data_IF_505963427147
#
_entry.id   IF_505963427147
#
_cell.length_a   1.000
_cell.length_b   1.000
_cell.length_c   1.000
_cell.angle_alpha   90.00
_cell.angle_beta   90.00
_cell.angle_gamma   90.00
#
_symmetry.space_group_name_H-M   'P 1'
#
loop_
_entity.id
_entity.type
_entity.pdbx_description
1 polymer ?
#
# COMPACT_ATOMS: atom_id res chain seq x y z
N UNK A 1 15.58 -2.42 21.67
CA UNK A 1 15.50 -2.74 20.26
C UNK A 1 14.95 -3.85 19.83
N UNK A 2 14.50 -4.11 18.35
CA UNK A 2 13.74 -5.29 17.82
C UNK A 2 14.64 -5.55 16.31
N UNK A 3 15.60 -6.36 16.60
CA UNK A 3 16.52 -6.50 14.86
C UNK A 3 15.57 -7.59 14.27
N UNK A 4 14.55 -6.96 13.75
CA UNK A 4 13.85 -8.06 12.31
C UNK A 4 14.32 -8.10 11.38
N UNK A 5 14.86 -9.47 11.63
CA UNK A 5 14.68 -10.69 10.77
C UNK A 5 14.02 -10.98 9.21
N UNK A 6 14.06 -10.42 8.09
CA UNK A 6 13.22 -10.51 7.61
C UNK A 6 12.55 -12.21 6.78
N UNK A 7 13.43 -13.27 7.75
CA UNK A 7 13.41 -14.69 7.10
C UNK A 7 11.81 -15.26 7.61
N UNK A 8 11.32 -16.03 6.36
CA UNK A 8 9.91 -16.21 6.65
C UNK A 8 9.11 -15.31 6.09
N UNK A 9 9.60 -14.22 5.50
CA UNK A 9 8.15 -13.04 5.66
C UNK A 9 7.26 -13.67 4.47
N UNK A 10 6.15 -13.33 4.01
CA UNK A 10 5.03 -14.08 2.71
C UNK A 10 4.19 -12.52 2.09
N UNK A 11 4.36 -12.70 1.18
CA UNK A 11 3.50 -11.76 -0.09
C UNK A 11 2.25 -12.09 -0.37
N UNK A 12 1.43 -10.95 -0.59
CA UNK A 12 0.47 -11.34 -0.78
C UNK A 12 -0.48 -10.25 -1.51
N UNK A 13 -1.00 -10.20 -2.54
CA UNK A 13 -1.69 -9.55 -3.42
C UNK A 13 -3.23 -10.05 -3.99
N UNK A 14 -3.81 -8.61 -3.38
CA UNK A 14 -5.42 -8.87 -4.05
C UNK A 14 -5.45 -9.09 -5.15
N UNK A 15 -6.37 -10.39 -4.90
CA UNK A 15 -7.16 -11.27 -6.45
C UNK A 15 -8.75 -10.61 -6.33
N UNK A 16 -9.43 -10.14 -5.24
CA UNK A 16 -10.55 -10.03 -6.16
C UNK A 16 -10.60 -8.51 -5.18
N UNK A 17 -11.32 -7.83 -5.28
CA UNK A 17 -11.57 -6.11 -5.18
C UNK A 17 -13.50 -6.35 -5.23
N UNK A 18 -14.17 -5.85 -4.22
CA UNK A 18 -15.48 -5.97 -3.94
C UNK A 18 -16.12 -5.02 -4.72
N UNK A 19 -17.68 -4.58 -5.04
CA UNK A 19 -17.80 -3.16 -5.74
C UNK A 19 -17.28 -2.12 -5.27
N UNK A 20 -17.24 -1.08 -5.80
CA UNK A 20 -17.10 0.50 -5.09
C UNK A 20 -17.82 1.08 -4.40
N UNK A 21 -17.77 0.99 -2.99
CA UNK A 21 -19.17 2.33 -2.28
C UNK A 21 -18.49 3.56 -2.03
N UNK A 22 -19.34 4.81 -2.64
CA UNK A 22 -19.03 5.85 -2.32
C UNK A 22 -18.84 6.68 -0.79
N UNK A 23 -17.94 7.07 -0.97
CA UNK A 23 -17.55 7.78 0.67
C UNK A 23 -18.33 9.09 0.41
N UNK A 24 -19.40 9.73 1.39
CA UNK A 24 -20.38 10.73 1.18
C UNK A 24 -19.37 11.86 2.37
N UNK A 25 -19.03 11.64 3.42
CA UNK A 25 -18.62 12.01 4.90
C UNK A 25 -17.36 11.53 4.97
N UNK A 26 -16.42 12.23 5.76
CA UNK A 26 -15.40 11.82 6.89
C UNK A 26 -15.70 12.81 8.10
N UNK A 27 -15.21 12.52 9.30
CA UNK A 27 -15.21 12.94 10.53
C UNK A 27 -13.16 13.40 10.85
N UNK A 28 -12.80 15.00 11.24
CA UNK A 28 -11.78 15.22 11.17
C UNK A 28 -11.23 14.58 12.65
N UNK A 29 -10.98 13.70 12.90
CA UNK A 29 -11.11 13.03 14.58
C UNK A 29 -9.25 12.08 13.99
N UNK A 30 -9.14 12.34 15.10
CA UNK A 30 -8.06 11.18 15.47
C UNK A 30 -8.06 9.40 14.98
N UNK A 31 -9.02 9.40 15.31
CA UNK A 31 -9.54 8.05 14.82
C UNK A 31 -11.23 8.42 13.42
N UNK A 32 -10.19 8.82 11.89
CA UNK A 32 -11.33 9.11 10.63
C UNK A 32 -12.62 8.11 10.64
N UNK A 33 -13.66 8.50 10.94
CA UNK A 33 -15.08 8.00 10.81
C UNK A 33 -15.52 7.77 9.35
N UNK A 34 -15.50 7.31 8.26
CA UNK A 34 -16.15 7.50 7.37
C UNK A 34 -17.43 7.49 7.21
N UNK A 35 -18.18 8.08 6.28
CA UNK A 35 -19.71 7.56 6.29
C UNK A 35 -19.87 7.51 4.46
N UNK A 36 -20.14 6.02 4.53
CA UNK A 36 -20.26 5.45 3.19
C UNK A 36 -21.98 5.10 2.43
N UNK A 37 -22.37 5.01 1.56
CA UNK A 37 -23.49 4.65 0.94
C UNK A 37 -23.93 3.05 1.07
N UNK A 38 -23.18 2.54 0.97
CA UNK A 38 -23.43 1.17 1.44
C UNK A 38 -22.16 0.72 2.04
N UNK A 39 -22.17 -0.18 3.20
CA UNK A 39 -21.37 -1.36 4.24
C UNK A 39 -20.95 -1.99 3.26
N UNK A 40 -21.44 -2.40 2.23
CA UNK A 40 -20.67 -3.70 1.19
C UNK A 40 -20.33 -4.72 2.23
N UNK A 41 -21.15 -4.92 3.16
CA UNK A 41 -20.68 -6.41 4.43
C UNK A 41 -19.40 -6.14 4.60
N UNK A 42 -18.70 -4.75 4.83
CA UNK A 42 -17.46 -4.48 5.55
C UNK A 42 -17.41 -4.69 6.82
N UNK A 43 -16.59 -5.38 7.68
CA UNK A 43 -16.51 -5.83 9.31
C UNK A 43 -14.96 -5.42 9.18
N UNK A 44 -15.31 -5.38 10.99
CA UNK A 44 -14.03 -5.43 11.67
C UNK A 44 -13.05 -6.22 11.13
N UNK A 45 -11.57 -5.70 10.96
CA UNK A 45 -10.27 -6.78 10.12
C UNK A 45 -10.79 -6.61 9.07
N UNK A 46 -11.53 -6.50 7.90
CA UNK A 46 -11.35 -6.38 6.75
C UNK A 46 -10.37 -5.00 6.26
N UNK A 47 -9.65 -5.73 5.06
CA UNK A 47 -9.10 -4.74 4.79
C UNK A 47 -9.31 -3.75 3.24
N UNK A 48 -9.33 -2.36 3.66
CA UNK A 48 -9.91 -1.73 2.10
C UNK A 48 -9.75 -0.90 1.70
N UNK A 49 -9.42 -0.58 0.53
CA UNK A 49 -8.55 0.26 -0.61
C UNK A 49 -9.82 1.51 -0.86
N UNK A 50 -9.08 2.43 -0.11
CA UNK A 50 -9.47 3.80 -0.05
C UNK A 50 -8.99 4.80 -1.29
N UNK A 51 -10.04 5.29 -2.05
CA UNK A 51 -9.82 6.40 -2.61
C UNK A 51 -10.39 7.66 -2.48
N UNK A 52 -9.46 8.53 -2.04
CA UNK A 52 -10.62 9.51 -1.27
C UNK A 52 -9.69 11.08 -2.10
N UNK A 53 -10.48 12.38 -2.00
CA UNK A 53 -10.44 13.52 -2.46
C UNK A 53 -9.10 14.24 -1.51
N UNK A 54 -8.99 13.59 -0.29
CA UNK A 54 -7.81 13.45 0.62
C UNK A 54 -6.79 13.22 0.02
N UNK A 55 -5.57 13.79 -0.63
CA UNK A 55 -4.44 12.40 -0.75
C UNK A 55 -3.41 12.10 0.00
N UNK A 56 -3.63 12.59 1.28
CA UNK A 56 -2.52 11.91 2.55
C UNK A 56 -3.76 10.36 2.99
N UNK A 57 -5.18 10.11 2.37
CA UNK A 57 -6.31 8.99 2.78
C UNK A 57 -5.70 8.03 1.39
N UNK A 58 -5.60 8.72 0.43
CA UNK A 58 -5.44 7.10 -0.33
C UNK A 58 -4.37 6.14 -0.44
N UNK A 59 -5.49 4.73 0.36
CA UNK A 59 -4.02 3.72 0.24
C UNK A 59 -5.35 2.67 0.75
N UNK A 60 -4.00 1.58 1.43
CA UNK A 60 -4.98 0.24 1.81
C UNK A 60 -4.86 0.44 3.71
N UNK A 61 -6.34 0.49 3.58
CA UNK A 61 -6.27 0.24 5.31
C UNK A 61 -7.50 -0.72 6.20
N UNK A 62 -6.92 -1.21 7.20
CA UNK A 62 -7.59 -2.25 7.96
C UNK A 62 -8.58 -1.33 8.47
N UNK A 63 -9.90 -1.76 8.77
CA UNK A 63 -11.12 -1.42 9.17
C UNK A 63 -11.00 -1.48 10.58
N UNK A 64 -11.27 -1.08 11.68
CA UNK A 64 -11.25 -0.72 12.70
C UNK A 64 -12.67 -1.34 13.42
N UNK A 65 -13.78 -0.93 12.93
CA UNK A 65 -15.03 -0.97 13.25
C UNK A 65 -16.22 -0.21 12.10
N UNK A 66 -17.06 -1.29 11.66
CA UNK A 66 -18.18 -1.06 10.70
C UNK A 66 -19.34 -1.07 11.32
N UNK A 67 -20.46 0.02 11.37
CA UNK A 67 -22.02 0.24 11.82
C UNK A 67 -22.55 0.70 10.90
N UNK A 68 -23.47 0.35 10.62
CA UNK A 68 -25.00 0.70 9.78
C UNK A 68 -24.27 1.26 8.30
N UNK A 69 -23.77 2.96 8.38
CA UNK A 69 -23.08 3.72 6.95
C UNK A 69 -21.59 3.97 7.73
N UNK A 70 -21.49 3.91 8.78
CA UNK A 70 -20.35 4.20 9.08
C UNK A 70 -18.79 3.23 9.45
N UNK A 71 -17.89 3.79 8.91
CA UNK A 71 -16.59 2.76 8.73
C UNK A 71 -15.46 3.33 9.32
N UNK A 72 -15.21 2.68 10.43
CA UNK A 72 -13.68 3.58 10.94
C UNK A 72 -12.47 2.91 10.68
N UNK A 73 -11.51 3.54 10.45
CA UNK A 73 -9.81 3.24 9.49
C UNK A 73 -9.41 3.53 10.93
N UNK A 74 -8.43 1.86 11.07
CA UNK A 74 -7.37 2.19 11.93
C UNK A 74 -5.80 3.07 11.68
N UNK A 75 -5.74 3.54 12.47
CA UNK A 75 -3.87 4.32 12.23
C UNK A 75 -3.87 5.24 11.38
N UNK A 76 -5.68 6.38 11.14
CA UNK A 76 -5.50 7.49 10.68
C UNK A 76 -5.82 8.70 11.36
N UNK A 77 -4.64 9.43 11.85
CA UNK A 77 -5.13 10.78 12.20
C UNK A 77 -5.51 11.93 11.30
N UNK A 78 -6.72 11.98 11.54
CA UNK A 78 -7.74 13.36 10.44
C UNK A 78 -7.81 14.82 11.44
N UNK A 79 -6.88 15.14 11.89
CA UNK A 79 -7.64 16.40 13.06
C UNK A 79 -6.32 17.44 12.25
N UNK A 80 -6.24 17.44 11.59
CA UNK A 80 -5.20 18.34 10.75
C UNK A 80 -5.96 18.75 9.75
N UNK A 81 -6.43 20.42 9.77
CA UNK A 81 -7.96 20.98 9.19
C UNK A 81 -7.01 21.49 7.20
N UNK A 82 -6.01 21.64 7.46
CA UNK A 82 -5.30 22.37 6.72
C UNK A 82 -4.90 20.87 5.55
N UNK A 83 -4.84 20.34 5.90
CA UNK A 83 -4.47 18.84 5.11
C UNK A 83 -5.65 17.98 4.82
N UNK A 84 -6.90 18.35 5.53
CA UNK A 84 -7.95 17.29 5.75
C UNK A 84 -9.47 18.27 5.50
N UNK A 85 -9.41 19.30 4.36
CA UNK A 85 -10.41 20.36 4.50
C UNK A 85 -11.47 19.54 4.57
N UNK A 86 -12.60 20.11 5.14
CA UNK A 86 -13.92 19.59 5.68
C UNK A 86 -14.92 19.55 4.20
N UNK A 87 -14.77 18.58 3.75
CA UNK A 87 -16.21 17.98 2.17
C UNK A 87 -15.37 17.71 1.27
N UNK A 88 -13.52 17.52 1.78
CA UNK A 88 -12.80 16.98 0.66
C UNK A 88 -12.51 15.28 0.31
N UNK A 89 -13.55 14.49 1.56
CA UNK A 89 -13.15 12.84 1.56
C UNK A 89 -14.23 12.60 1.12
N UNK A 90 -14.61 12.74 0.18
CA UNK A 90 -15.84 12.24 -1.05
C UNK A 90 -14.77 11.45 -1.92
N UNK A 91 -15.01 10.43 -1.79
CA UNK A 91 -14.11 9.20 -2.64
C UNK A 91 -14.70 7.67 -2.74
N UNK A 92 -14.53 6.89 -2.97
CA UNK A 92 -14.33 5.27 -3.28
C UNK A 92 -14.04 4.67 -2.20
N UNK A 93 -14.43 3.78 -1.55
CA UNK A 93 -13.75 2.40 -0.91
C UNK A 93 -14.17 1.01 -1.84
N UNK A 94 -12.86 0.14 -1.85
CA UNK A 94 -13.14 -0.93 -2.25
C UNK A 94 -13.04 -2.18 -1.07
N UNK A 95 -13.39 -3.34 -0.62
CA UNK A 95 -13.14 -4.08 0.11
C UNK A 95 -12.53 -5.12 -0.65
N UNK A 96 -11.34 -5.54 0.12
CA UNK A 96 -10.71 -6.35 -0.75
C UNK A 96 -11.16 -8.11 -0.35
N UNK A 97 -11.63 -8.93 -1.14
CA UNK A 97 -12.15 -9.95 -0.77
C UNK A 97 -11.23 -11.50 -0.25
N UNK A 98 -10.61 -11.58 -1.46
CA UNK A 98 -9.30 -12.46 -1.49
C UNK A 98 -8.07 -11.82 -1.73
N UNK A 99 -6.97 -12.48 -0.59
CA UNK A 99 -5.54 -12.33 -1.27
C UNK A 99 -4.86 -13.76 -1.57
N UNK A 100 -3.95 -13.45 -3.01
CA UNK A 100 -3.43 -15.00 -3.59
C UNK A 100 -2.22 -14.50 -2.99
N UNK A 101 -1.51 -15.91 -2.52
CA UNK A 101 -0.07 -15.74 -2.02
C UNK A 101 0.98 -15.14 -3.28
N UNK A 102 1.81 -14.97 -3.51
CA UNK A 102 2.99 -14.88 -4.23
C UNK A 102 4.58 -15.88 -3.57
N UNK A 103 4.41 -16.84 -4.12
CA UNK A 103 5.23 -18.02 -3.75
C UNK A 103 6.47 -17.87 -4.55
N UNK A 104 7.89 -18.49 -3.33
CA UNK A 104 8.92 -18.54 -4.23
C UNK A 104 9.98 -16.92 -4.34
N UNK A 105 9.42 -16.38 -3.77
CA UNK A 105 10.37 -14.31 -3.83
C UNK A 105 11.56 -15.04 -2.91
N UNK A 106 12.99 -14.63 -4.16
CA UNK A 106 13.93 -14.50 -4.00
C UNK A 106 14.60 -13.54 -3.23
N UNK A 107 14.66 -12.45 -3.62
CA UNK A 107 14.56 -10.87 -2.94
C UNK A 107 13.52 -10.10 -3.11
N UNK A 108 13.79 -8.72 -2.15
CA UNK A 108 13.10 -7.45 -2.78
C UNK A 108 14.54 -6.91 -2.25
N UNK A 109 14.00 -5.78 -3.52
CA UNK A 109 14.65 -4.01 -3.21
C UNK A 109 13.70 -3.35 -3.47
N UNK A 110 14.06 -2.31 -2.75
CA UNK A 110 13.31 -0.68 -2.96
C UNK A 110 14.31 0.19 -3.01
N UNK A 111 13.58 1.03 -4.20
CA UNK A 111 14.38 2.41 -4.59
C UNK A 111 13.82 3.04 -4.45
N UNK A 112 14.27 4.67 -4.32
CA UNK A 112 13.21 5.84 -4.46
C UNK A 112 12.59 5.93 -2.88
N UNK A 113 12.22 7.09 -2.67
CA UNK A 113 11.63 7.31 -0.98
C UNK A 113 12.56 8.87 -0.83
N UNK A 114 13.46 9.27 -1.43
CA UNK A 114 14.86 9.94 -1.47
C UNK A 114 14.39 11.48 -1.16
N UNK A 115 14.31 12.38 -0.33
CA UNK A 115 14.19 13.47 0.03
C UNK A 115 14.68 14.37 -1.12
N UNK A 116 14.23 15.45 -1.97
CA UNK A 116 14.31 16.13 -2.66
C UNK A 116 14.86 17.48 -2.44
N UNK A 117 15.63 18.20 -2.04
CA UNK A 117 16.27 19.21 -1.67
C UNK A 117 16.18 20.15 -2.82
N UNK A 118 16.31 21.50 -2.66
CA UNK A 118 16.66 22.55 -3.65
C UNK A 118 17.20 23.52 -2.92
N UNK A 119 18.06 24.26 -3.47
CA UNK A 119 19.41 25.02 -3.25
C UNK A 119 18.68 26.48 -3.06
N UNK A 120 18.11 27.21 -1.79
CA UNK A 120 18.04 28.51 -2.58
C UNK A 120 18.70 29.37 -1.47
N UNK A 121 19.25 30.55 -2.61
CA UNK A 121 20.64 31.55 -1.93
C UNK A 121 19.47 32.93 -2.04
N UNK A 122 19.36 33.94 -0.76
CA UNK A 122 19.05 35.12 -1.61
C UNK A 122 20.02 35.83 -1.91
N UNK A 123 19.89 37.17 -2.47
CA UNK A 123 20.63 37.85 -2.60
C UNK A 123 21.01 38.50 -1.95
N UNK A 124 21.08 38.39 -0.97
CA UNK A 124 20.89 39.57 0.51
C UNK A 124 22.16 38.44 1.68
N UNK A 125 21.88 37.16 1.28
CA UNK A 125 22.25 36.33 2.57
C UNK A 125 23.73 35.59 1.28
N UNK A 126 24.90 35.41 2.20
CA UNK A 126 26.39 35.07 1.72
C UNK A 126 25.99 33.32 2.11
N UNK A 127 25.35 32.77 2.50
CA UNK A 127 25.03 31.56 2.41
C UNK A 127 24.07 30.78 1.96
N UNK A 128 23.95 29.52 1.43
CA UNK A 128 22.72 29.18 0.23
C UNK A 128 21.94 28.17 1.61
N UNK A 129 20.97 27.96 1.58
CA UNK A 129 20.31 27.27 2.66
C UNK A 129 19.42 25.75 1.33
N UNK A 130 19.66 24.94 2.34
CA UNK A 130 18.53 23.72 1.48
C UNK A 130 16.81 23.58 1.95
N UNK A 131 16.14 23.82 1.20
CA UNK A 131 14.97 23.46 1.51
C UNK A 131 14.33 21.79 0.85
N UNK A 132 13.83 21.43 1.74
CA UNK A 132 13.25 19.83 1.23
C UNK A 132 11.87 20.22 0.56
N UNK A 133 12.04 19.59 -0.85
CA UNK A 133 10.45 19.96 -1.70
C UNK A 133 9.77 18.53 -1.71
N UNK A 134 10.11 17.89 -2.13
CA UNK A 134 9.18 16.48 -2.00
C UNK A 134 10.17 15.42 -2.28
N UNK A 135 9.69 14.06 -2.03
CA UNK A 135 9.95 12.90 -1.90
C UNK A 135 9.34 11.91 -3.30
N UNK A 136 11.06 11.21 -3.97
CA UNK A 136 10.55 10.26 -4.77
C UNK A 136 9.87 9.14 -4.56
N UNK A 137 9.10 9.08 -5.56
CA UNK A 137 8.50 7.51 -5.92
C UNK A 137 8.92 6.48 -5.42
N UNK A 138 8.20 5.79 -4.31
CA UNK A 138 9.11 4.88 -4.17
C UNK A 138 8.78 2.88 -4.81
N UNK A 139 9.72 2.70 -5.70
CA UNK A 139 9.16 1.16 -6.18
C UNK A 139 10.12 0.18 -5.38
N UNK A 140 8.89 -0.83 -5.29
CA UNK A 140 9.17 -2.39 -4.87
C UNK A 140 9.66 -3.34 -5.74
N UNK A 141 10.83 -4.01 -5.86
CA UNK A 141 11.33 -5.05 -6.94
C UNK A 141 11.18 -6.24 -6.03
N UNK A 142 10.46 -7.35 -6.56
CA UNK A 142 10.16 -8.17 -5.96
C UNK A 142 11.21 -9.03 -7.23
N UNK A 143 12.16 -10.22 -6.60
CA UNK A 143 12.55 -11.01 -7.96
C UNK A 143 11.90 -12.35 -7.49
N UNK A 144 11.47 -13.61 -8.57
CA UNK A 144 10.89 -14.48 -7.63
C UNK A 144 11.45 -15.78 -8.70
N UNK A 145 11.64 -16.93 -8.22
CA UNK A 145 11.74 -17.93 -9.37
C UNK A 145 10.36 -18.20 -10.47
N UNK A 146 11.04 -18.28 -11.56
CA UNK A 146 10.09 -18.76 -12.65
C UNK A 146 9.19 -19.73 -12.43
N UNK A 147 7.98 -19.89 -12.34
CA UNK A 147 6.93 -21.10 -13.01
C UNK A 147 5.88 -20.54 -13.01
N UNK A 148 5.34 -20.89 -14.23
CA UNK A 148 3.78 -20.71 -14.99
C UNK A 148 3.01 -21.27 -14.52
N UNK A 149 2.68 -22.58 -13.64
CA UNK A 149 1.93 -23.39 -13.33
C UNK A 149 1.44 -22.31 -11.93
N UNK A 150 2.23 -21.72 -11.28
CA UNK A 150 1.84 -20.83 -9.81
C UNK A 150 0.14 -20.00 -10.22
N UNK A 151 -0.68 -19.82 -9.62
CA UNK A 151 -1.95 -18.99 -10.07
C UNK A 151 -1.44 -17.57 -9.55
N UNK A 152 -0.77 -17.62 -9.01
CA UNK A 152 0.12 -15.64 -9.14
C UNK A 152 0.72 -15.35 -10.33
N UNK A 153 1.10 -15.97 -10.66
CA UNK A 153 1.76 -15.59 -11.99
C UNK A 153 1.25 -15.31 -13.03
N UNK A 154 -0.14 -16.22 -13.66
CA UNK A 154 -1.30 -15.66 -14.62
C UNK A 154 -1.86 -13.86 -13.93
N UNK A 155 -2.30 -14.09 -12.70
CA UNK A 155 -2.78 -12.37 -11.95
C UNK A 155 -1.89 -11.77 -11.94
N UNK A 156 -0.41 -11.96 -11.63
CA UNK A 156 0.66 -10.55 -12.28
C UNK A 156 0.78 -10.13 -13.83
N UNK A 157 0.36 -11.05 -14.84
CA UNK A 157 0.40 -10.56 -15.76
C UNK A 157 -0.94 -9.97 -16.03
N UNK A 158 -2.16 -10.12 -15.60
CA UNK A 158 -3.32 -9.23 -15.82
C UNK A 158 -3.72 -8.34 -15.20
N UNK A 159 -2.63 -8.23 -14.06
CA UNK A 159 -2.24 -6.62 -13.53
C UNK A 159 -1.18 -5.84 -14.35
N UNK A 160 -0.61 -6.24 -14.75
CA UNK A 160 0.72 -5.57 -16.04
C UNK A 160 -0.52 -5.07 -16.69
N UNK A 161 -1.09 -5.77 -17.30
CA UNK A 161 -2.37 -5.34 -18.67
C UNK A 161 -3.63 -4.15 -18.38
N UNK A 162 -3.86 -4.65 -17.15
CA UNK A 162 -5.25 -3.60 -16.70
C UNK A 162 -4.64 -2.22 -15.75
N UNK A 163 -3.21 -2.48 -15.83
CA UNK A 163 -2.49 -1.32 -14.82
C UNK A 163 -3.77 -0.69 -13.26
N UNK A 164 -4.56 -1.83 -12.94
CA UNK A 164 -5.22 -1.76 -11.91
C UNK A 164 -4.38 -1.68 -10.11
N UNK A 165 -5.14 -0.49 -9.86
CA UNK A 165 -4.50 -0.53 -8.26
C UNK A 165 -4.69 -1.66 -7.76
N UNK A 166 -3.85 -2.56 -7.51
CA UNK A 166 -4.16 -3.57 -6.16
C UNK A 166 -3.33 -3.07 -4.85
N UNK A 167 -4.03 -3.72 -4.29
CA UNK A 167 -3.55 -4.04 -2.63
C UNK A 167 -2.51 -5.09 -2.34
N UNK A 168 -1.39 -4.88 -2.24
CA UNK A 168 -0.17 -5.55 -1.66
C UNK A 168 -0.29 -5.60 0.18
N UNK A 169 -0.18 -7.06 0.80
CA UNK A 169 0.48 -7.35 2.41
C UNK A 169 1.49 -8.05 1.82
N UNK A 170 2.38 -7.33 2.89
CA UNK A 170 4.05 -7.54 3.29
C UNK A 170 3.35 -8.59 4.40
N UNK A 171 3.82 -9.83 4.98
CA UNK A 171 3.43 -10.02 6.25
C UNK A 171 5.06 -10.63 6.43
N UNK A 172 5.46 -10.18 7.46
CA UNK A 172 6.77 -10.42 8.40
C UNK A 172 6.75 -10.94 9.58
N UNK A 173 6.69 -12.54 9.82
CA UNK A 173 6.52 -13.49 11.02
C UNK A 173 7.29 -13.18 11.95
N UNK A 174 8.62 -13.16 11.88
CA UNK A 174 9.31 -12.78 13.45
C UNK A 174 9.00 -11.53 13.39
N UNK A 175 8.83 -10.20 12.81
CA UNK A 175 8.41 -8.66 13.01
C UNK A 175 7.14 -9.03 13.95
N UNK A 176 6.37 -9.57 13.58
CA UNK A 176 4.60 -9.21 13.99
C UNK A 176 4.10 -8.48 13.79
N UNK A 177 4.58 -7.39 12.13
CA UNK A 177 4.24 -6.49 11.95
C UNK A 177 3.08 -6.67 10.45
N UNK A 178 2.18 -6.06 10.04
CA UNK A 178 1.62 -6.41 9.14
C UNK A 178 1.22 -4.98 8.33
N UNK A 179 1.80 -5.56 7.07
CA UNK A 179 2.18 -3.92 6.12
C UNK A 179 1.15 -3.90 5.13
N UNK A 180 0.11 -2.96 4.99
CA UNK A 180 -0.37 -3.31 4.07
C UNK A 180 -0.06 -1.81 2.62
N UNK A 181 0.05 -1.65 1.14
CA UNK A 181 0.11 -0.68 0.26
C UNK A 181 -0.27 -0.94 -0.87
N UNK A 182 -0.91 0.55 -1.64
CA UNK A 182 -1.73 0.06 -2.89
C UNK A 182 0.15 0.45 -3.94
N UNK A 183 -0.31 -0.19 -4.43
CA UNK A 183 0.92 -0.18 -5.73
C UNK A 183 -0.18 -0.62 -7.45
N UNK A 184 0.67 -0.34 -8.52
CA UNK A 184 0.56 -0.72 -9.76
C UNK A 184 1.65 -1.62 -9.95
N UNK A 185 0.94 -2.79 -10.43
CA UNK A 185 1.90 -3.77 -10.73
C UNK A 185 2.86 -3.81 -11.99
N UNK A 186 4.40 -3.95 -12.65
CA UNK A 186 4.46 -4.24 -13.83
C UNK A 186 5.38 -5.62 -13.71
N UNK A 187 4.99 -6.62 -14.57
CA UNK A 187 5.61 -7.48 -15.11
C UNK A 187 6.64 -8.14 -15.89
N UNK A 188 7.89 -8.78 -15.49
CA UNK A 188 8.49 -8.28 -16.87
C UNK A 188 8.01 -10.18 -17.39
N UNK A 189 7.86 -10.04 -18.57
CA UNK A 189 7.44 -11.23 -18.96
C UNK A 189 8.56 -12.36 -19.79
N UNK A 190 9.93 -11.68 -19.56
CA UNK A 190 11.00 -12.29 -20.36
C UNK A 190 12.03 -12.59 -19.38
N UNK A 191 12.09 -14.02 -18.76
CA UNK A 191 12.52 -14.75 -17.43
C UNK A 191 14.83 -14.30 -17.78
N UNK A 192 14.67 -14.60 -16.33
CA UNK A 192 16.09 -13.99 -16.78
C UNK A 192 16.93 -15.28 -16.25
N UNK A 193 17.45 -16.04 -17.73
CA UNK A 193 18.67 -16.98 -17.19
C UNK A 193 19.89 -16.48 -17.14
N UNK A 194 20.37 -17.14 -16.28
CA UNK A 194 21.87 -17.45 -15.79
C UNK A 194 22.62 -18.83 -15.36
N UNK A 195 23.51 -18.95 -15.84
CA UNK A 195 24.75 -20.67 -15.80
C UNK A 195 24.64 -20.53 -14.02
N UNK A 196 24.55 -21.92 -13.67
CA UNK A 196 24.03 -22.00 -12.33
C UNK A 196 23.20 -21.43 -11.02
N UNK A 197 22.43 -20.23 -11.91
CA UNK A 197 21.01 -19.78 -11.04
C UNK A 197 19.14 -19.86 -11.64
N UNK A 198 18.63 -20.16 -10.57
CA UNK A 198 17.02 -20.87 -10.88
C UNK A 198 17.15 -19.31 -11.81
N UNK A 199 15.83 -19.62 -13.15
CA UNK A 199 15.21 -18.61 -13.60
C UNK A 199 14.26 -18.54 -13.05
N UNK A 200 14.50 -17.09 -13.06
CA UNK A 200 13.93 -16.04 -12.44
C UNK A 200 13.27 -14.82 -13.17
N UNK A 201 11.92 -14.02 -12.66
CA UNK A 201 11.60 -12.79 -13.14
C UNK A 201 11.21 -11.88 -12.02
N UNK A 202 11.58 -10.57 -12.61
CA UNK A 202 11.14 -9.20 -12.04
C UNK A 202 10.00 -8.70 -11.97
N UNK A 203 9.24 -8.80 -10.65
CA UNK A 203 8.16 -7.67 -10.48
C UNK A 203 8.25 -6.43 -9.75
N UNK A 204 8.00 -5.54 -10.64
CA UNK A 204 8.27 -3.56 -10.21
C UNK A 204 6.60 -3.61 -9.25
N UNK A 205 6.80 -3.13 -8.37
CA UNK A 205 5.33 -2.60 -7.54
C UNK A 205 5.69 -1.04 -7.48
N UNK A 206 4.90 -0.10 -8.13
CA UNK A 206 5.02 1.15 -7.74
C UNK A 206 4.04 1.84 -6.74
N UNK A 207 4.68 2.07 -6.28
CA UNK A 207 3.47 2.68 -4.82
C UNK A 207 3.00 4.17 -5.40
N UNK A 208 1.29 3.47 -4.88
CA UNK A 208 0.61 5.01 -4.99
C UNK A 208 0.14 5.33 -3.85
N UNK A 209 0.15 4.69 -2.70
CA UNK A 209 -0.13 5.30 -1.35
C UNK A 209 1.29 5.05 -0.60
N UNK A 210 1.33 5.40 0.71
CA UNK A 210 1.47 5.03 1.82
C UNK A 210 1.77 3.87 2.49
N UNK A 211 2.74 3.27 2.56
CA UNK A 211 2.61 1.95 3.49
C UNK A 211 1.94 2.02 5.07
N UNK A 212 0.79 1.48 5.39
CA UNK A 212 0.93 1.67 6.57
C UNK A 212 0.93 0.30 7.35
N UNK A 213 1.39 0.15 8.39
CA UNK A 213 2.25 -0.88 9.30
C UNK A 213 1.48 -1.00 10.87
N UNK A 214 0.80 -2.01 10.86
CA UNK A 214 0.11 -2.92 11.86
C UNK A 214 0.64 -3.57 12.94
N UNK A 215 1.44 -3.10 13.82
CA UNK A 215 1.56 -4.30 14.93
C UNK A 215 0.66 -5.32 15.53
N UNK A 216 0.76 -6.13 15.50
CA UNK A 216 -0.25 -7.82 16.18
C UNK A 216 0.02 -7.01 17.57
N UNK A 217 -0.74 -7.04 18.23
CA UNK A 217 -0.70 -7.33 19.82
C UNK A 217 -0.65 -8.83 19.95
N UNK A 218 0.92 -8.44 20.60
CA UNK A 218 1.47 -10.29 20.90
C UNK A 218 -0.13 -11.36 21.56
N UNK A 219 -0.45 -11.73 21.20
CA UNK A 219 -1.72 -12.85 21.40
C UNK A 219 -1.31 -13.31 23.00
N UNK A 220 -1.81 -13.62 24.17
CA UNK A 220 -1.46 -13.56 25.76
C UNK A 220 -1.72 -15.07 25.38
#
# INVERSE_FOLDING_TARGET
MAFNIPNGSKVYISNKLDEAANITAATNDKEVVLTVDNLNEIKAGDIVQVDSGWSKMKGAFRVKAASGTSVTLEGMDTTDKDNFPPGGSVGTIKKVVAFTRIEQVLTVSIEGGDQQSTTVQFLEDDQAQNVDTFKNAVVMTFNFAYDPTLHAHNLLIGFDESKELVTVYFFNKKAGHDRYFNATVSYQEIPKTAINEVENIDVKFSLRSKQMIYVRSAKK
#
